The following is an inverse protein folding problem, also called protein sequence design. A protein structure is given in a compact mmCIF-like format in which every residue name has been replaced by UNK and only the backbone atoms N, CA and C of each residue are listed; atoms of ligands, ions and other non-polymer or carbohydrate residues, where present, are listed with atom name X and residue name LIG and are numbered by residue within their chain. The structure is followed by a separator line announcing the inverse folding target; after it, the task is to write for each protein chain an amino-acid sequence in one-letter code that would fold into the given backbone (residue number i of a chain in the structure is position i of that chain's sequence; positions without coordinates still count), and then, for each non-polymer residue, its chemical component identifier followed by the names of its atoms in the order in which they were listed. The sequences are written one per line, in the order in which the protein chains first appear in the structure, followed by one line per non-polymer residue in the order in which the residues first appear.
data_IF_788918061193
#
_entry.id   IF_788918061193
#
_cell.length_a   1.000
_cell.length_b   1.000
_cell.length_c   1.000
_cell.angle_alpha   90.00
_cell.angle_beta   90.00
_cell.angle_gamma   90.00
#
_symmetry.space_group_name_H-M   'P 1'
#
loop_
_entity.id
_entity.type
_entity.pdbx_description
1 polymer ?
#
# COMPACT_ATOMS: atom_id res chain seq x y z
N UNK A 1 -1.85 -12.00 -2.43
CA UNK A 1 -0.74 -12.53 -1.16
C UNK A 1 -0.71 -11.88 -0.14
N UNK A 2 -0.52 -12.91 0.93
CA UNK A 2 -1.06 -12.86 2.62
C UNK A 2 0.52 -12.23 3.08
N UNK A 3 0.07 -11.50 4.02
CA UNK A 3 1.68 -11.55 5.03
C UNK A 3 1.32 -10.63 6.42
N UNK A 4 1.49 -10.77 7.23
CA UNK A 4 1.88 -10.88 9.05
C UNK A 4 2.24 -9.18 8.77
N UNK A 5 1.32 -8.00 9.32
CA UNK A 5 1.80 -6.95 9.33
C UNK A 5 1.66 -6.90 11.04
N UNK A 6 2.94 -6.55 11.86
CA UNK A 6 2.35 -6.07 13.28
C UNK A 6 1.81 -7.87 14.08
N UNK A 7 2.04 -8.62 13.58
CA UNK A 7 0.83 -9.69 14.34
C UNK A 7 -0.37 -9.98 14.06
N UNK A 8 -0.89 -9.33 12.82
CA UNK A 8 -1.89 -9.63 12.41
C UNK A 8 -2.00 -9.87 10.17
N UNK A 9 -3.03 -10.61 10.29
CA UNK A 9 -2.50 -11.07 8.83
C UNK A 9 -3.29 -9.66 7.96
N UNK A 10 -2.51 -9.62 6.90
CA UNK A 10 -2.75 -8.52 6.02
C UNK A 10 -3.01 -8.90 4.35
N UNK A 11 -3.61 -8.12 3.71
CA UNK A 11 -3.73 -8.73 2.12
C UNK A 11 -3.43 -7.45 1.60
N UNK A 12 -2.18 -8.14 -0.15
CA UNK A 12 -1.96 -7.23 -1.15
C UNK A 12 -2.29 -8.06 -2.36
N UNK A 13 -2.74 -7.03 -3.17
CA UNK A 13 -3.02 -7.79 -4.54
C UNK A 13 -2.46 -7.10 -5.36
N UNK A 14 -1.65 -8.35 -5.87
CA UNK A 14 -0.32 -8.33 -6.42
C UNK A 14 -0.16 -7.70 -8.03
N UNK A 15 -1.61 -7.63 -8.67
CA UNK A 15 -1.40 -7.26 -10.21
C UNK A 15 -1.53 -8.15 -10.90
N UNK A 16 -2.03 -9.52 -9.82
CA UNK A 16 -2.73 -10.56 -11.13
C UNK A 16 -0.92 -11.45 -11.84
N UNK A 17 0.32 -11.32 -10.61
CA UNK A 17 1.63 -11.74 -10.88
C UNK A 17 1.94 -12.26 -9.78
N UNK A 18 3.11 -13.01 -9.56
CA UNK A 18 3.95 -13.17 -8.58
C UNK A 18 4.72 -11.69 -7.82
N UNK A 19 4.62 -11.24 -6.59
CA UNK A 19 5.07 -10.51 -6.63
C UNK A 19 6.82 -10.71 -6.35
N UNK A 20 7.54 -10.08 -7.03
CA UNK A 20 8.91 -9.76 -6.76
C UNK A 20 9.74 -8.41 -6.53
N UNK A 21 10.20 -8.56 -5.11
CA UNK A 21 10.58 -7.61 -4.28
C UNK A 21 11.89 -7.01 -4.88
N UNK A 22 12.90 -8.10 -5.93
CA UNK A 22 13.48 -7.32 -6.69
C UNK A 22 13.46 -6.11 -7.86
N UNK A 23 12.00 -5.97 -7.93
CA UNK A 23 11.58 -5.22 -9.09
C UNK A 23 11.50 -4.23 -8.41
N UNK A 24 11.46 -2.44 -8.98
CA UNK A 24 10.75 -1.75 -8.66
C UNK A 24 9.37 -1.65 -8.09
N UNK A 25 9.06 -1.36 -6.90
CA UNK A 25 7.58 -1.74 -6.47
C UNK A 25 6.40 -0.27 -6.56
N UNK A 26 5.90 -0.52 -6.28
CA UNK A 26 4.16 0.41 -6.26
C UNK A 26 3.34 -0.14 -5.37
N UNK A 27 3.25 0.49 -4.00
CA UNK A 27 2.38 0.14 -3.30
C UNK A 27 1.16 1.08 -3.15
N UNK A 28 -0.09 0.56 -3.83
CA UNK A 28 -1.07 1.64 -3.79
C UNK A 28 -2.04 1.22 -2.57
N UNK A 29 -2.74 2.76 -2.05
CA UNK A 29 -3.07 2.82 -1.02
C UNK A 29 -4.57 3.30 -1.02
N UNK A 30 -5.74 2.36 -0.83
CA UNK A 30 -6.73 2.93 -1.01
C UNK A 30 -7.73 3.81 -0.05
N UNK A 31 -9.09 4.36 -0.08
CA UNK A 31 -9.61 4.92 0.65
C UNK A 31 -10.61 4.83 1.84
N UNK A 32 -11.14 5.41 2.79
CA UNK A 32 -11.94 4.80 3.32
C UNK A 32 -12.53 4.15 2.82
N UNK A 33 -13.36 2.92 3.60
CA UNK A 33 -14.28 2.01 3.38
C UNK A 33 -14.20 1.57 1.56
N UNK A 34 -13.52 1.11 1.41
CA UNK A 34 -12.65 0.99 0.19
C UNK A 34 -11.94 -0.55 0.50
N UNK A 35 -11.53 -0.69 -0.90
CA UNK A 35 -9.81 -2.08 -0.48
C UNK A 35 -9.21 -2.01 -1.65
N UNK A 36 -8.25 -2.75 -1.91
CA UNK A 36 -7.63 -3.18 -2.96
C UNK A 36 -8.20 -3.07 -4.66
N UNK A 37 -9.08 -3.13 -4.56
CA UNK A 37 -9.92 -3.35 -5.69
C UNK A 37 -10.31 -2.10 -6.67
N UNK A 38 -9.91 -0.61 -6.02
CA UNK A 38 -10.22 0.43 -6.52
C UNK A 38 -8.94 0.41 -7.77
N UNK A 39 -7.89 -0.33 -7.29
CA UNK A 39 -6.77 -0.22 -8.04
C UNK A 39 -6.70 -1.41 -8.97
N UNK A 40 -7.52 -2.05 -9.45
CA UNK A 40 -7.46 -3.40 -9.98
C UNK A 40 -6.29 -2.98 -11.20
N UNK A 41 -7.30 -2.36 -11.92
CA UNK A 41 -6.76 -2.20 -13.28
C UNK A 41 -4.64 -1.68 -13.51
N UNK A 42 -4.92 -0.40 -12.93
CA UNK A 42 -3.73 0.11 -12.63
C UNK A 42 -2.55 -0.73 -12.25
N UNK A 43 -3.14 -1.62 -11.09
CA UNK A 43 -2.23 -2.70 -10.68
C UNK A 43 -1.94 -3.65 -11.37
N UNK A 44 -2.84 -4.34 -12.13
CA UNK A 44 -2.31 -5.00 -13.30
C UNK A 44 -1.74 -4.75 -14.78
N UNK A 45 -1.86 -3.04 -14.82
CA UNK A 45 -0.98 -2.45 -16.20
C UNK A 45 0.56 -2.36 -15.58
N UNK A 46 0.55 -2.09 -14.47
CA UNK A 46 2.17 -2.21 -13.60
C UNK A 46 2.98 -3.82 -13.79
N UNK A 47 2.26 -4.83 -13.24
CA UNK A 47 2.75 -6.01 -13.13
C UNK A 47 3.02 -6.85 -14.12
N UNK A 48 2.45 -6.32 -15.64
CA UNK A 48 2.58 -6.55 -16.43
C UNK A 48 3.77 -5.82 -17.34
N UNK A 49 4.37 -4.65 -16.57
CA UNK A 49 5.06 -3.48 -17.39
C UNK A 49 6.30 -3.62 -16.51
N UNK A 50 6.92 -4.81 -15.70
CA UNK A 50 7.98 -4.97 -14.90
C UNK A 50 8.20 -4.61 -13.63
N UNK A 51 7.19 -3.85 -12.78
CA UNK A 51 7.11 -3.50 -11.79
C UNK A 51 6.52 -4.74 -10.90
N UNK A 52 6.92 -4.59 -9.30
CA UNK A 52 6.13 -5.39 -8.39
C UNK A 52 5.31 -4.29 -8.00
N UNK A 53 3.91 -5.09 -7.49
CA UNK A 53 3.11 -4.50 -7.03
C UNK A 53 2.23 -4.75 -5.88
N UNK A 54 2.00 -4.05 -4.88
CA UNK A 54 1.47 -4.33 -4.10
C UNK A 54 0.08 -3.37 -3.19
N UNK A 55 -1.23 -3.70 -3.82
CA UNK A 55 -2.11 -3.26 -3.64
C UNK A 55 -2.71 -3.35 -2.48
N UNK A 56 -2.83 -3.09 -1.34
CA UNK A 56 -3.09 -3.30 0.07
C UNK A 56 -4.09 -3.38 0.18
N UNK A 57 -4.73 -4.08 1.23
CA UNK A 57 -6.12 -3.98 1.99
C UNK A 57 -5.85 -3.38 3.40
N UNK A 58 -6.08 -1.70 3.39
CA UNK A 58 -6.29 -1.09 4.79
C UNK A 58 -6.18 -2.30 6.16
N UNK A 59 -5.73 -2.51 7.03
CA UNK A 59 -6.36 -2.87 8.31
C UNK A 59 -7.75 -2.24 8.45
N UNK A 60 -8.47 -3.71 8.99
CA UNK A 60 -10.26 -3.63 9.01
C UNK A 60 -10.71 -3.89 7.84
N UNK A 61 -10.17 -3.60 6.83
CA UNK A 61 -10.85 -3.44 5.25
C UNK A 61 -10.52 -4.90 4.58
N UNK A 62 -11.77 -5.45 3.76
CA UNK A 62 -11.91 -6.42 3.14
C UNK A 62 -11.14 -7.78 3.61
N UNK A 63 -9.75 -7.90 3.02
CA UNK A 63 -9.18 -9.30 3.77
C UNK A 63 -7.91 -9.42 4.39
N UNK A 64 -7.74 -7.46 5.12
CA UNK A 64 -6.82 -7.66 6.26
C UNK A 64 -7.53 -7.52 7.39
N UNK A 65 -7.19 -7.94 8.17
CA UNK A 65 -7.51 -8.54 9.98
C UNK A 65 -7.66 -7.37 10.79
N UNK A 66 -8.91 -7.22 11.56
CA UNK A 66 -9.34 -6.04 12.51
C UNK A 66 -7.95 -5.79 13.46
N UNK A 67 -8.68 -4.93 14.30
CA UNK A 67 -9.51 -3.53 14.14
C UNK A 67 -8.69 -2.63 12.90
N UNK A 68 -9.52 -1.94 12.58
CA UNK A 68 -9.20 -0.65 11.72
C UNK A 68 -8.23 0.20 12.21
N UNK A 69 -7.30 0.58 12.06
CA UNK A 69 -6.83 1.88 12.73
C UNK A 69 -7.37 3.20 12.69
N UNK A 70 -6.89 3.95 14.06
CA UNK A 70 -7.98 5.56 14.35
C UNK A 70 -7.36 6.93 13.71
N UNK A 71 -5.83 6.89 12.91
CA UNK A 71 -5.73 7.59 12.35
C UNK A 71 -4.38 7.53 11.12
N UNK A 72 -4.63 8.65 10.51
CA UNK A 72 -3.66 8.68 9.21
C UNK A 72 -2.29 8.20 9.83
N UNK A 73 -1.30 8.87 10.77
CA UNK A 73 -0.43 8.57 11.36
C UNK A 73 -0.03 6.73 11.79
N UNK A 74 -1.05 6.08 12.05
CA UNK A 74 -0.88 4.85 12.54
C UNK A 74 -1.33 4.12 11.20
N UNK A 75 -1.89 4.63 10.46
CA UNK A 75 -1.77 3.81 8.65
C UNK A 75 -0.66 4.13 8.41
N UNK A 76 0.34 5.40 8.45
CA UNK A 76 1.52 5.25 7.67
C UNK A 76 2.10 4.84 8.50
N UNK A 77 2.37 4.34 10.18
CA UNK A 77 3.35 3.22 10.36
C UNK A 77 3.02 2.23 9.98
N UNK A 78 1.62 1.50 9.51
CA UNK A 78 1.25 -0.05 9.33
C UNK A 78 1.85 -0.06 7.99
N UNK A 79 1.97 1.38 6.94
CA UNK A 79 2.43 1.02 5.71
C UNK A 79 3.49 0.60 5.38
N UNK A 80 4.79 1.57 6.24
CA UNK A 80 6.03 0.99 6.20
C UNK A 80 6.16 0.04 6.90
N UNK A 81 5.47 -0.57 7.86
CA UNK A 81 5.97 -2.31 8.25
C UNK A 81 5.09 -3.03 7.48
N UNK A 82 4.27 -3.11 6.63
CA UNK A 82 3.67 -3.39 5.66
C UNK A 82 4.75 -4.15 4.15
N UNK A 83 5.34 -2.63 4.28
CA UNK A 83 6.73 -2.81 2.98
C UNK A 83 7.24 -3.53 3.70
N UNK A 84 7.99 -3.56 4.93
CA UNK A 84 8.87 -4.01 5.47
C UNK A 84 8.92 -5.94 5.31
N UNK A 85 7.49 -6.35 5.79
CA UNK A 85 7.01 -7.64 5.62
C UNK A 85 6.82 -8.06 4.27
N UNK A 86 6.71 -7.44 3.28
CA UNK A 86 7.01 -7.76 2.07
C UNK A 86 8.31 -7.99 1.37
N UNK A 87 9.37 -7.26 2.31
CA UNK A 87 10.86 -7.04 2.05
C UNK A 87 11.25 -6.53 1.14
N UNK A 88 10.64 -5.54 1.05
CA UNK A 88 10.44 -3.70 0.02
C UNK A 88 11.22 -2.43 1.06
N UNK A 89 12.13 -2.44 0.44
CA UNK A 89 13.17 -1.06 1.35
C UNK A 89 12.51 0.56 0.80
N UNK A 90 12.04 0.43 -0.46
CA UNK A 90 12.00 1.74 -1.06
C UNK A 90 10.27 1.35 -2.44
N UNK A 91 9.83 2.44 -2.17
CA UNK A 91 8.39 2.20 -3.27
C UNK A 91 7.99 3.36 -3.52
N UNK A 92 7.19 3.58 -5.04
CA UNK A 92 6.80 4.43 -5.15
C UNK A 92 5.31 3.87 -4.56
N UNK A 93 4.68 4.86 -3.92
CA UNK A 93 3.58 5.09 -3.10
C UNK A 93 2.75 6.13 -3.60
N UNK A 94 1.60 5.28 -4.23
CA UNK A 94 0.00 5.83 -4.42
C UNK A 94 -1.27 5.54 -3.77
N UNK A 95 -2.19 6.91 -3.30
CA UNK A 95 -2.69 6.91 -2.88
C UNK A 95 -4.17 7.47 -3.00
N UNK A 96 -5.12 6.85 -2.78
CA UNK A 96 -6.52 7.68 -3.17
C UNK A 96 -7.24 8.69 -1.76
N UNK A 97 -7.60 9.34 -1.75
CA UNK A 97 -8.58 10.28 -0.71
C UNK A 97 -7.49 9.95 0.29
N UNK A 98 -8.43 9.24 1.32
CA UNK A 98 -7.65 8.84 2.73
C UNK A 98 -5.83 8.37 2.44
N UNK A 99 -5.65 7.33 1.48
CA UNK A 99 -4.83 6.49 1.35
C UNK A 99 -4.00 7.71 0.39
N UNK A 100 -4.44 9.15 0.21
CA UNK A 100 -3.57 9.92 -0.66
C UNK A 100 -2.54 10.52 0.57
N UNK A 101 -3.20 10.42 2.06
CA UNK A 101 -3.02 11.22 2.99
C UNK A 101 -1.78 9.62 3.44
N UNK A 102 -1.97 8.90 3.78
CA UNK A 102 -1.28 8.12 4.57
C UNK A 102 0.32 7.62 3.79
N UNK A 103 0.24 7.74 2.50
CA UNK A 103 0.94 7.79 1.58
C UNK A 103 2.37 9.11 1.61
N UNK A 104 1.19 10.37 2.10
CA UNK A 104 2.45 11.33 2.34
C UNK A 104 2.80 11.56 3.50
N UNK A 105 2.09 11.21 4.45
CA UNK A 105 2.59 10.52 5.93
C UNK A 105 3.45 9.61 6.10
N UNK A 106 3.60 8.81 5.58
CA UNK A 106 4.82 7.82 5.46
C UNK A 106 5.80 8.16 4.64
N UNK A 107 5.59 8.93 3.19
CA UNK A 107 6.63 9.54 3.32
C UNK A 107 7.50 10.72 3.43
N UNK A 108 6.69 11.54 4.36
CA UNK A 108 7.63 12.48 5.40
C UNK A 108 8.25 12.03 6.30
N UNK A 109 7.60 10.69 6.97
CA UNK A 109 8.39 10.30 7.80
C UNK A 109 9.51 9.78 7.47
N UNK A 110 9.62 9.03 6.53
CA UNK A 110 10.98 8.34 6.03
C UNK A 110 11.02 7.89 4.59
N UNK A 111 11.31 9.54 4.12
CA UNK A 111 11.81 9.83 2.73
C UNK A 111 12.63 9.15 2.02
N UNK A 112 13.61 8.08 2.84
CA UNK A 112 14.22 6.81 1.95
C UNK A 112 13.21 6.04 1.79
N UNK A 113 12.16 5.74 2.15
CA UNK A 113 11.14 4.49 1.46
C UNK A 113 10.95 5.26 0.28
N UNK A 114 10.60 6.11 0.15
CA UNK A 114 9.72 6.62 -1.17
C UNK A 114 10.23 6.78 -2.32
N UNK A 115 10.21 6.32 -3.58
CA UNK A 115 11.01 6.72 -4.33
C UNK A 115 9.89 7.77 -5.41
N UNK A 116 8.87 7.92 -4.80
CA UNK A 116 7.59 8.70 -5.61
C UNK A 116 6.91 8.69 -5.01
N UNK A 117 5.60 9.96 -5.32
CA UNK A 117 4.16 9.66 -4.18
C UNK A 117 3.87 10.20 -5.22
N UNK A 118 2.31 9.81 -4.95
CA UNK A 118 1.30 10.15 -6.14
C UNK A 118 0.15 10.21 -5.24
N UNK A 119 -0.50 11.06 -5.22
CA UNK A 119 -1.36 11.56 -4.79
C UNK A 119 -2.90 11.88 -5.24
N UNK A 120 -3.92 10.88 -5.63
CA UNK A 120 -5.32 11.15 -6.11
C UNK A 120 -6.23 11.68 -5.22
N UNK A 121 -7.09 12.37 -6.09
CA UNK A 121 -8.88 12.62 -5.13
C UNK A 121 -8.28 13.12 -3.53
N UNK A 122 -7.11 13.66 -3.00
CA UNK A 122 -6.68 14.47 -1.83
C UNK A 122 -8.03 15.07 -1.61
N UNK A 123 -8.61 15.14 -0.71
CA UNK A 123 -9.11 16.41 0.35
C UNK A 123 -8.65 16.91 0.99
N UNK A 124 -8.92 18.41 1.12
CA UNK A 124 -7.74 19.31 1.69
C UNK A 124 -8.88 19.38 2.94
#
# INVERSE_FOLDING_TARGET
MKLVVNGREAYAYTGGKPFDPALPTIAFVHGAVNDHSVWTLLARWFAHHGRGVLAFDLPGHMRSASPALPSVQALADWLLAALDAAGVQRAALAGHSLGSLVALEAASRAPERATHLLMLGTCV
#
